data_IF_295960412974
#
_entry.id   IF_295960412974
#
_cell.length_a   1.000
_cell.length_b   1.000
_cell.length_c   1.000
_cell.angle_alpha   90.00
_cell.angle_beta   90.00
_cell.angle_gamma   90.00
#
_symmetry.space_group_name_H-M   'P 1'
#
loop_
_entity.id
_entity.type
_entity.pdbx_description
1 polymer ?
#
# COMPACT_ATOMS: atom_id res chain seq x y z
N UNK A 1 23.67 7.06 59.59
CA UNK A 1 22.54 5.82 59.33
C UNK A 1 22.83 5.67 58.40
N UNK A 2 22.98 4.97 57.51
CA UNK A 2 22.41 4.88 56.02
C UNK A 2 21.74 3.03 56.03
N UNK A 3 20.34 3.30 55.46
CA UNK A 3 19.46 2.07 55.48
C UNK A 3 20.19 1.76 54.70
N UNK A 4 19.87 -0.35 54.33
CA UNK A 4 20.14 -0.68 53.13
C UNK A 4 18.79 -0.95 52.32
N UNK A 5 19.13 -0.10 51.22
CA UNK A 5 18.01 -0.27 50.05
C UNK A 5 17.94 -1.56 50.23
N UNK A 6 16.66 -2.39 50.13
CA UNK A 6 16.61 -3.96 49.84
C UNK A 6 16.67 -4.40 48.30
N UNK A 7 17.55 -5.40 48.57
CA UNK A 7 18.77 -5.78 46.65
C UNK A 7 17.17 -6.24 46.17
N UNK A 8 16.07 -6.69 46.14
CA UNK A 8 14.58 -6.82 46.05
C UNK A 8 13.85 -5.87 45.27
N UNK A 9 14.45 -4.87 45.83
CA UNK A 9 13.06 -3.80 45.11
C UNK A 9 13.78 -3.33 43.52
N UNK A 10 15.11 -3.68 43.41
CA UNK A 10 15.88 -2.82 41.72
C UNK A 10 15.44 -3.96 41.03
N UNK A 11 15.25 -5.36 41.48
CA UNK A 11 14.97 -6.79 40.55
C UNK A 11 13.69 -6.25 39.98
N UNK A 12 12.80 -6.06 40.88
CA UNK A 12 11.32 -5.75 40.50
C UNK A 12 10.65 -4.97 39.14
N UNK A 13 11.36 -3.80 40.06
CA UNK A 13 11.29 -2.98 38.69
C UNK A 13 11.87 -3.10 37.29
N UNK A 14 13.15 -3.42 37.10
CA UNK A 14 13.82 -4.00 35.93
C UNK A 14 12.90 -5.21 35.25
N UNK A 15 12.20 -5.90 36.28
CA UNK A 15 10.97 -7.08 35.20
C UNK A 15 10.33 -6.18 34.50
N UNK A 16 9.66 -5.28 35.49
CA UNK A 16 8.33 -4.54 35.00
C UNK A 16 8.56 -3.69 33.67
N UNK A 17 9.98 -2.90 33.56
CA UNK A 17 10.28 -2.11 32.67
C UNK A 17 10.61 -3.26 31.36
N UNK A 18 10.91 -4.55 31.90
CA UNK A 18 11.66 -5.49 30.85
C UNK A 18 10.09 -5.78 29.99
N UNK A 19 8.72 -6.24 30.51
CA UNK A 19 7.62 -6.68 30.19
C UNK A 19 6.95 -5.37 29.38
N UNK A 20 7.59 -4.05 29.24
CA UNK A 20 7.11 -2.94 28.78
C UNK A 20 7.24 -2.62 27.39
N UNK A 21 8.57 -3.47 26.76
CA UNK A 21 8.76 -3.54 25.69
C UNK A 21 8.19 -4.31 24.49
N UNK A 22 6.66 -5.14 25.38
CA UNK A 22 5.87 -5.58 23.86
C UNK A 22 4.98 -4.65 23.63
N UNK A 23 5.81 -3.54 23.50
CA UNK A 23 4.88 -2.33 22.82
C UNK A 23 4.77 -1.97 21.28
N UNK A 24 4.48 -2.89 20.63
CA UNK A 24 3.71 -1.81 19.65
C UNK A 24 3.22 -2.95 18.33
N UNK A 25 2.18 -3.89 18.60
CA UNK A 25 1.09 -4.46 17.57
C UNK A 25 0.24 -3.08 17.35
N UNK A 26 0.93 -1.89 17.03
CA UNK A 26 0.03 -0.49 17.06
C UNK A 26 -0.61 -0.90 15.15
N UNK A 27 -1.61 -1.10 14.89
CA UNK A 27 -2.55 -0.48 13.52
C UNK A 27 -1.23 0.68 12.81
N UNK A 28 -1.38 0.33 11.94
CA UNK A 28 -0.27 1.40 10.95
C UNK A 28 -1.44 1.66 10.05
N UNK A 29 -1.94 2.80 10.46
CA UNK A 29 -2.75 3.68 9.80
C UNK A 29 -2.20 4.79 9.51
N UNK A 30 -2.12 4.73 7.77
CA UNK A 30 -1.67 6.25 6.89
C UNK A 30 -2.29 6.26 5.76
N UNK A 31 -1.62 8.01 5.64
CA UNK A 31 -2.10 8.08 4.40
C UNK A 31 -0.95 8.66 3.60
N UNK A 32 -0.80 8.61 2.52
CA UNK A 32 0.22 8.39 1.51
C UNK A 32 0.21 9.19 0.00
N UNK A 33 0.93 9.80 -0.29
CA UNK A 33 1.53 10.50 -2.00
C UNK A 33 1.60 9.04 -2.87
N UNK A 34 2.12 8.10 -2.16
CA UNK A 34 3.17 6.68 -2.65
C UNK A 34 2.14 5.76 -2.80
N UNK A 35 1.66 4.89 -2.89
CA UNK A 35 0.75 3.57 -3.08
C UNK A 35 1.65 2.93 -2.71
N UNK A 36 1.27 1.33 -3.26
CA UNK A 36 2.13 -0.06 -3.38
C UNK A 36 2.51 0.01 -4.89
N UNK A 37 3.81 -0.74 -4.79
CA UNK A 37 4.97 -1.14 -5.57
C UNK A 37 3.50 -2.19 -6.61
N UNK A 38 4.19 -2.29 -8.14
CA UNK A 38 3.69 -3.69 -9.00
C UNK A 38 4.08 -4.86 -8.01
N UNK A 39 5.70 -4.64 -7.98
CA UNK A 39 5.86 -5.64 -7.34
C UNK A 39 5.76 -6.38 -5.78
N UNK A 40 5.36 -5.28 -5.19
CA UNK A 40 4.47 -5.46 -3.62
C UNK A 40 3.05 -6.35 -3.58
N UNK A 41 2.59 -5.84 -4.98
CA UNK A 41 1.08 -6.63 -4.80
C UNK A 41 1.19 -7.28 -6.25
N UNK A 42 2.19 -7.82 -6.82
CA UNK A 42 2.30 -8.86 -6.99
C UNK A 42 2.93 -10.50 -6.38
N UNK A 43 3.73 -9.90 -5.31
CA UNK A 43 4.09 -10.73 -4.44
C UNK A 43 3.40 -11.13 -3.25
N UNK A 44 2.65 -10.27 -3.25
CA UNK A 44 1.17 -10.73 -2.32
C UNK A 44 0.46 -11.29 -2.75
N UNK A 45 0.27 -11.39 -3.92
CA UNK A 45 -0.58 -12.57 -4.60
C UNK A 45 -0.05 -13.52 -4.94
N UNK A 46 1.05 -13.78 -5.59
CA UNK A 46 1.79 -15.37 -5.19
C UNK A 46 1.34 -15.97 -4.21
N UNK A 47 1.45 -15.20 -2.76
CA UNK A 47 1.97 -15.96 -2.02
C UNK A 47 0.34 -16.33 -1.34
N UNK A 48 -0.40 -15.33 -1.67
CA UNK A 48 -1.52 -15.39 -1.10
C UNK A 48 -2.43 -16.85 -2.21
N UNK A 49 -2.37 -16.60 -3.26
CA UNK A 49 -2.83 -17.79 -4.25
C UNK A 49 -1.64 -19.15 -4.19
N UNK A 50 -0.74 -18.86 -3.47
CA UNK A 50 0.12 -20.32 -3.74
C UNK A 50 0.45 -20.77 -2.39
N UNK A 51 0.69 -19.98 -1.41
CA UNK A 51 0.89 -20.07 0.09
C UNK A 51 2.26 -19.96 0.15
N UNK A 52 3.17 -19.59 -0.74
CA UNK A 52 4.89 -19.43 -0.89
C UNK A 52 5.26 -18.29 -1.06
N UNK A 53 6.19 -17.94 -0.98
CA UNK A 53 7.08 -17.05 -1.80
C UNK A 53 7.62 -17.10 -2.63
N UNK A 54 7.43 -15.92 -3.89
CA UNK A 54 8.05 -16.02 -5.43
C UNK A 54 9.27 -16.99 -5.41
N UNK A 55 9.41 -17.40 -6.07
CA UNK A 55 10.55 -17.73 -6.75
C UNK A 55 11.68 -17.35 -7.59
N UNK A 56 12.64 -17.02 -7.71
CA UNK A 56 13.56 -16.15 -8.66
C UNK A 56 13.23 -16.65 -10.14
N UNK A 57 13.03 -17.25 -10.66
CA UNK A 57 12.18 -17.45 -11.89
C UNK A 57 11.07 -17.20 -12.44
N UNK A 58 9.80 -17.37 -11.27
CA UNK A 58 8.94 -16.62 -11.60
C UNK A 58 9.20 -14.78 -11.37
N UNK A 59 9.88 -14.57 -10.46
CA UNK A 59 10.02 -12.86 -10.11
C UNK A 59 10.71 -12.42 -11.67
N UNK A 60 11.97 -13.34 -12.07
CA UNK A 60 12.45 -12.80 -13.61
C UNK A 60 11.24 -12.34 -14.78
N UNK A 61 10.58 -13.67 -14.64
CA UNK A 61 9.35 -14.10 -15.81
C UNK A 61 8.26 -13.00 -15.47
N UNK A 62 8.04 -12.49 -14.23
CA UNK A 62 7.19 -11.50 -13.38
C UNK A 62 7.50 -9.92 -14.47
N UNK A 63 8.76 -9.82 -14.40
CA UNK A 63 9.62 -8.64 -14.33
C UNK A 63 8.98 -8.57 -15.65
N UNK A 64 9.89 -9.43 -17.02
CA UNK A 64 9.78 -9.35 -18.17
C UNK A 64 8.42 -9.00 -18.89
N UNK A 65 6.97 -10.27 -18.06
CA UNK A 65 6.13 -9.80 -18.77
C UNK A 65 5.34 -8.06 -18.22
N UNK A 66 5.62 -7.33 -17.45
CA UNK A 66 5.95 -6.31 -17.04
C UNK A 66 6.34 -5.31 -17.46
N UNK A 67 7.23 -5.21 -18.08
CA UNK A 67 8.10 -4.55 -18.66
C UNK A 67 7.57 -4.51 -20.63
N UNK A 68 6.94 -5.85 -20.35
CA UNK A 68 6.48 -6.17 -22.28
C UNK A 68 4.97 -5.27 -22.20
N UNK A 69 4.04 -5.38 -21.10
CA UNK A 69 2.83 -4.55 -20.75
C UNK A 69 3.17 -3.00 -21.01
N UNK A 70 4.30 -3.02 -19.87
CA UNK A 70 4.52 -0.94 -20.05
C UNK A 70 4.48 -0.72 -21.63
N UNK A 71 5.69 -1.40 -22.40
CA UNK A 71 6.17 -0.97 -23.66
C UNK A 71 4.68 -0.88 -24.44
N UNK A 72 3.85 -2.01 -24.55
CA UNK A 72 2.63 -2.48 -25.30
C UNK A 72 1.97 -1.02 -25.55
N UNK A 73 1.36 -0.57 -23.95
CA UNK A 73 0.39 0.30 -23.53
C UNK A 73 1.19 1.86 -24.03
N UNK A 74 2.56 2.34 -23.66
CA UNK A 74 3.43 3.13 -23.92
C UNK A 74 3.62 3.68 -25.78
N UNK A 75 3.64 2.42 -26.43
CA UNK A 75 3.64 2.14 -27.75
C UNK A 75 1.97 2.65 -28.24
N UNK A 76 0.71 2.48 -27.67
CA UNK A 76 -0.92 3.02 -28.05
C UNK A 76 -0.92 4.24 -27.37
N UNK A 77 0.05 4.82 -26.40
CA UNK A 77 -0.39 6.33 -26.04
C UNK A 77 0.49 6.45 -25.97
N UNK A 78 0.99 7.47 -27.00
CA UNK A 78 1.75 8.05 -27.54
C UNK A 78 2.50 9.52 -27.06
N UNK A 79 1.15 10.13 -26.50
CA UNK A 79 0.96 11.13 -25.41
C UNK A 79 1.74 11.04 -24.86
N UNK A 80 1.61 10.14 -23.59
CA UNK A 80 1.79 9.38 -22.57
C UNK A 80 3.68 9.14 -22.87
N UNK A 81 4.01 9.03 -23.72
CA UNK A 81 4.96 8.18 -23.96
C UNK A 81 6.46 9.42 -23.71
N UNK A 82 6.10 10.87 -24.27
CA UNK A 82 6.84 11.75 -24.22
C UNK A 82 6.89 12.93 -23.08
N UNK A 83 6.03 11.87 -21.92
CA UNK A 83 5.36 12.99 -20.56
C UNK A 83 6.66 12.47 -19.71
N UNK A 84 7.14 13.35 -18.81
CA UNK A 84 8.11 13.28 -17.60
C UNK A 84 7.70 11.74 -16.58
N UNK A 85 6.63 11.75 -16.42
CA UNK A 85 5.59 10.35 -15.69
C UNK A 85 6.61 9.25 -16.05
N UNK A 86 5.84 9.14 -17.48
CA UNK A 86 6.46 7.43 -18.24
C UNK A 86 8.08 7.20 -17.69
N UNK A 87 9.41 8.02 -17.52
CA UNK A 87 10.36 7.81 -16.75
C UNK A 87 10.60 7.16 -15.52
N UNK A 88 9.63 8.42 -14.83
CA UNK A 88 9.38 7.51 -13.42
C UNK A 88 8.31 6.03 -13.06
N UNK A 89 7.68 6.34 -14.00
CA UNK A 89 6.60 5.21 -14.53
C UNK A 89 7.38 3.82 -14.26
N UNK A 90 8.36 4.09 -15.33
CA UNK A 90 9.01 2.42 -16.09
C UNK A 90 9.78 2.12 -14.67
N UNK A 91 10.98 3.17 -13.68
CA UNK A 91 11.56 3.33 -12.79
C UNK A 91 11.28 2.16 -11.41
N UNK A 92 9.87 3.43 -11.19
CA UNK A 92 9.14 3.39 -9.98
C UNK A 92 8.28 2.05 -9.58
N UNK A 93 7.41 1.77 -11.21
CA UNK A 93 6.46 0.85 -10.71
C UNK A 93 5.65 0.93 -9.74
N UNK A 94 5.42 2.01 -8.56
CA UNK A 94 4.68 2.20 -7.80
C UNK A 94 3.80 3.52 -7.97
N UNK A 95 2.19 3.03 -7.41
CA UNK A 95 1.01 3.82 -7.81
C UNK A 95 0.90 5.30 -6.92
N UNK A 96 0.88 6.12 -7.58
CA UNK A 96 0.86 7.74 -6.67
C UNK A 96 -0.80 8.62 -7.13
N UNK A 97 -0.63 9.00 -6.27
CA UNK A 97 -2.03 10.03 -6.33
C UNK A 97 -1.62 11.17 -7.53
N UNK A 98 -2.78 10.95 -8.26
CA UNK A 98 -2.50 11.56 -9.87
C UNK A 98 -2.80 11.22 -10.79
N UNK A 99 -2.44 9.15 -10.63
CA UNK A 99 -1.95 8.17 -11.98
C UNK A 99 -3.47 7.78 -12.42
N UNK A 100 -3.67 8.33 -13.39
CA UNK A 100 -4.14 7.38 -14.07
C UNK A 100 -4.85 6.21 -14.10
N UNK A 101 -6.35 6.11 -13.73
CA UNK A 101 -6.88 4.79 -13.84
C UNK A 101 -6.69 3.27 -13.89
N UNK A 102 -6.80 3.69 -15.24
CA UNK A 102 -6.28 2.85 -16.84
C UNK A 102 -4.47 2.04 -16.66
N UNK A 103 -3.31 3.26 -15.42
CA UNK A 103 -2.27 2.61 -15.27
C UNK A 103 -2.06 2.23 -14.31
N UNK A 104 -2.84 2.53 -13.27
CA UNK A 104 -3.02 1.63 -12.37
C UNK A 104 -3.55 -0.02 -12.48
N UNK A 105 -4.34 0.07 -12.64
CA UNK A 105 -4.96 -0.81 -13.23
C UNK A 105 -3.97 -1.70 -14.21
N UNK A 106 -2.76 -1.25 -15.17
CA UNK A 106 -1.83 -2.11 -15.53
C UNK A 106 -0.83 -2.27 -14.99
N UNK A 107 -0.32 -1.82 -13.60
CA UNK A 107 0.63 -1.87 -12.89
C UNK A 107 0.16 -3.09 -12.26
N UNK A 108 -0.66 -2.71 -11.20
CA UNK A 108 -1.29 -4.05 -10.14
C UNK A 108 -2.44 -4.69 -10.06
N UNK A 109 -3.09 -4.56 -11.38
CA UNK A 109 -4.22 -5.36 -12.35
C UNK A 109 -5.53 -4.63 -11.33
N UNK A 110 -6.52 -5.66 -11.20
CA UNK A 110 -7.99 -5.23 -10.72
C UNK A 110 -7.34 -5.10 -9.32
N UNK A 111 -8.36 -4.40 -7.97
CA UNK A 111 -8.57 -5.05 -6.79
C UNK A 111 -8.92 -6.12 -6.44
N UNK A 112 -8.52 -6.30 -5.22
CA UNK A 112 -9.60 -7.84 -4.24
C UNK A 112 -10.87 -7.12 -4.08
N UNK A 113 -11.15 -5.48 -3.30
CA UNK A 113 -12.58 -5.44 -3.17
C UNK A 113 -12.72 -4.02 -4.45
N UNK A 114 -14.06 -4.36 -4.61
CA UNK A 114 -14.49 -3.00 -5.62
C UNK A 114 -15.72 -2.49 -4.60
N UNK A 115 -15.52 -0.86 -4.17
CA UNK A 115 -16.55 -0.21 -4.03
C UNK A 115 -17.04 1.16 -4.90
N UNK A 116 -17.82 1.35 -4.80
CA UNK A 116 -18.91 2.84 -5.28
C UNK A 116 -20.09 3.24 -4.48
N UNK A 117 -20.24 2.79 -3.26
CA UNK A 117 -21.46 3.44 -2.96
C UNK A 117 -20.69 4.58 -1.89
N UNK A 118 -21.07 5.76 -1.26
CA UNK A 118 -19.89 6.64 -0.50
C UNK A 118 -20.45 6.02 0.75
N UNK A 119 -20.99 5.53 1.25
CA UNK A 119 -20.75 5.07 2.46
C UNK A 119 -19.88 3.57 3.47
N UNK A 120 -20.37 3.23 1.81
CA UNK A 120 -18.19 2.14 2.14
C UNK A 120 -17.21 2.71 1.76
N UNK A 121 -17.26 3.47 1.10
CA UNK A 121 -15.78 4.32 0.54
C UNK A 121 -15.82 5.09 1.54
N UNK A 122 -16.84 5.73 2.81
CA UNK A 122 -16.43 6.56 4.00
C UNK A 122 -16.01 5.30 4.58
N UNK A 123 -16.25 3.86 5.04
CA UNK A 123 -15.54 3.03 6.02
C UNK A 123 -14.55 2.38 5.70
N UNK A 124 -14.06 2.66 4.35
CA UNK A 124 -12.39 2.57 3.84
C UNK A 124 -11.28 3.42 4.15
N UNK A 125 -12.27 4.39 3.94
CA UNK A 125 -11.44 5.97 4.41
C UNK A 125 -10.96 6.11 5.50
N UNK A 126 -11.88 5.56 6.45
CA UNK A 126 -12.02 5.32 8.33
C UNK A 126 -11.25 7.22 8.39
N UNK A 127 -10.17 7.08 9.36
CA UNK A 127 -10.08 8.60 9.71
C UNK A 127 -9.40 9.41 8.86
N UNK A 128 -9.45 8.87 7.60
CA UNK A 128 -8.74 10.14 6.18
C UNK A 128 -9.91 10.54 5.89
N UNK A 129 -11.36 9.88 6.06
CA UNK A 129 -12.89 10.51 5.32
C UNK A 129 -12.41 11.78 5.13
N UNK A 130 -12.47 13.20 5.67
CA UNK A 130 -12.83 14.47 5.79
C UNK A 130 -11.28 15.23 4.76
N UNK A 131 -10.18 14.40 4.81
CA UNK A 131 -9.42 14.38 3.63
C UNK A 131 -10.04 13.84 2.30
N UNK A 132 -10.07 12.75 2.60
CA UNK A 132 -10.40 11.95 1.09
C UNK A 132 -11.52 12.54 0.55
N UNK A 133 -12.56 12.88 1.15
CA UNK A 133 -13.68 13.20 0.80
C UNK A 133 -13.84 14.81 0.14
N UNK A 134 -13.22 15.39 0.17
CA UNK A 134 -12.81 16.73 -0.27
C UNK A 134 -11.87 16.54 -1.60
N UNK A 135 -11.34 15.48 -2.16
CA UNK A 135 -11.01 14.86 -3.40
C UNK A 135 -12.16 14.20 -4.02
N UNK A 136 -13.41 14.19 -3.51
CA UNK A 136 -14.43 13.65 -4.52
C UNK A 136 -14.34 12.44 -4.89
N UNK A 137 -13.82 11.51 -4.66
CA UNK A 137 -13.46 9.83 -4.83
C UNK A 137 -15.33 9.42 -5.25
N UNK A 138 -14.89 8.64 -6.22
CA UNK A 138 -16.17 7.86 -6.67
C UNK A 138 -16.23 6.54 -6.49
N UNK A 139 -15.00 6.04 -6.43
CA UNK A 139 -14.53 4.60 -6.02
C UNK A 139 -13.59 4.21 -5.09
N UNK A 140 -13.54 3.50 -4.47
CA UNK A 140 -12.25 2.57 -3.53
C UNK A 140 -12.09 1.69 -4.13
N UNK A 141 -10.57 1.33 -4.20
CA UNK A 141 -10.35 -0.36 -4.62
C UNK A 141 -9.40 -0.94 -3.35
N UNK A 142 -9.51 -1.69 -3.05
CA UNK A 142 -8.97 -2.67 -1.90
C UNK A 142 -7.93 -3.49 -2.55
N UNK A 143 -6.43 -3.34 -2.23
CA UNK A 143 -5.73 -4.41 -2.75
C UNK A 143 -4.78 -4.80 -1.10
N UNK A 144 -4.14 -5.93 -1.61
CA UNK A 144 -3.05 -6.45 -0.61
C UNK A 144 -2.51 -6.02 0.04
N UNK A 145 -2.37 -6.23 1.71
CA UNK A 145 -1.07 -5.41 2.62
C UNK A 145 -2.20 -4.18 2.81
N UNK A 146 -3.54 -4.22 3.08
CA UNK A 146 -4.04 -2.85 3.68
C UNK A 146 -4.21 -1.63 2.66
N UNK A 147 -3.71 -1.78 1.25
CA UNK A 147 -3.57 -0.64 0.80
C UNK A 147 -4.96 -0.62 0.31
N UNK A 148 -5.25 1.08 0.15
CA UNK A 148 -6.84 1.84 -0.40
C UNK A 148 -6.52 2.65 -1.38
N UNK A 149 -6.99 2.62 -2.69
CA UNK A 149 -6.66 3.53 -3.39
C UNK A 149 -7.92 3.99 -3.49
N UNK A 150 -8.47 5.28 -3.75
CA UNK A 150 -9.46 6.32 -3.69
C UNK A 150 -9.55 6.99 -5.43
N UNK A 151 -10.37 6.70 -6.22
CA UNK A 151 -10.07 7.23 -7.50
C UNK A 151 -11.73 7.93 -7.89
N UNK A 152 -11.48 8.97 -8.75
CA UNK A 152 -12.35 9.78 -9.41
C UNK A 152 -12.75 9.06 -10.78
N UNK A 153 -13.34 9.83 -11.51
CA UNK A 153 -13.95 9.06 -13.06
C UNK A 153 -12.17 8.26 -13.95
N UNK A 154 -11.00 9.11 -13.67
CA UNK A 154 -10.37 9.48 -14.31
C UNK A 154 -9.08 8.84 -13.71
N UNK A 155 -8.75 9.42 -12.54
CA UNK A 155 -7.61 8.85 -11.74
C UNK A 155 -7.62 8.63 -10.38
N UNK A 156 -6.54 8.13 -9.51
CA UNK A 156 -6.35 8.20 -8.10
C UNK A 156 -6.27 9.66 -7.61
N UNK A 157 -7.36 9.81 -6.65
CA UNK A 157 -7.52 11.22 -5.82
C UNK A 157 -6.53 10.90 -4.63
N UNK A 158 -6.69 9.77 -3.94
CA UNK A 158 -6.38 9.75 -2.62
C UNK A 158 -5.95 8.24 -2.42
N UNK A 159 -4.53 7.98 -1.02
CA UNK A 159 -3.96 6.70 -0.82
C UNK A 159 -4.05 6.54 0.52
N UNK A 160 -4.61 5.39 1.09
CA UNK A 160 -4.39 5.35 2.49
C UNK A 160 -4.08 4.21 2.69
N UNK A 161 -3.59 4.03 3.66
CA UNK A 161 -3.09 2.17 4.00
C UNK A 161 -3.31 1.90 5.78
N UNK A 162 -3.87 0.54 6.08
CA UNK A 162 -4.26 0.39 6.72
C UNK A 162 -3.73 -1.34 7.40
N UNK A 163 -2.56 -1.84 7.83
CA UNK A 163 -2.43 -2.56 8.41
C UNK A 163 -2.90 -3.14 9.48
N UNK A 164 -3.27 -4.32 9.43
CA UNK A 164 -4.24 -4.96 11.05
C UNK A 164 -2.69 -5.63 12.07
N UNK A 165 -2.90 -5.20 13.37
CA UNK A 165 -1.96 -5.31 14.22
C UNK A 165 -1.47 -7.07 13.74
#
# INVERSE_FOLDING_TARGET
MIRPVSRHACSVAALVLALAGCGALATQERRAAQGPSAEEIWTARVVLDTGHEPTFDEKQRWDDQMDQRISQYLARNPALANSLNVTTFRITRQVTVGMERDLVLLLIGPPVLFAKDTAEIEKLARRFWPQVKNNNPKEAWLYPQGWRLFVDDTRVVDITQYLEP
#
